data_IF_613838304959
#
_entry.id   IF_613838304959
#
_cell.length_a   1.000
_cell.length_b   1.000
_cell.length_c   1.000
_cell.angle_alpha   90.00
_cell.angle_beta   90.00
_cell.angle_gamma   90.00
#
_symmetry.space_group_name_H-M   'P 1'
#
loop_
_entity.id
_entity.type
_entity.pdbx_description
1 polymer ?
#
# COMPACT_ATOMS: atom_id res chain seq x y z
N UNK A 1 -15.24 -9.70 24.80
CA UNK A 1 -14.67 -9.71 23.29
C UNK A 1 -14.70 -10.59 22.44
N UNK A 2 -14.88 -10.50 21.22
CA UNK A 2 -14.47 -11.28 20.31
C UNK A 2 -13.48 -10.96 19.37
N UNK A 3 -12.28 -12.04 19.30
CA UNK A 3 -11.19 -11.48 18.19
C UNK A 3 -11.65 -11.73 16.88
N UNK A 4 -10.76 -10.64 16.27
CA UNK A 4 -11.05 -10.54 14.74
C UNK A 4 -10.09 -10.36 14.14
N UNK A 5 -9.94 -10.33 12.74
CA UNK A 5 -8.73 -10.07 11.96
C UNK A 5 -9.37 -9.77 10.52
N UNK A 6 -7.98 -8.96 9.97
CA UNK A 6 -8.59 -8.58 8.46
C UNK A 6 -7.54 -9.73 7.58
N UNK A 7 -8.24 -9.99 6.36
CA UNK A 7 -7.70 -11.07 5.50
C UNK A 7 -7.72 -10.23 4.22
N UNK A 8 -6.56 -10.14 3.58
CA UNK A 8 -6.20 -9.78 2.42
C UNK A 8 -5.60 -8.31 2.57
N UNK A 9 -5.45 -7.63 1.42
CA UNK A 9 -4.70 -6.59 1.25
C UNK A 9 -5.94 -4.90 2.19
N UNK A 10 -4.84 -4.13 3.03
CA UNK A 10 -5.29 -2.88 3.13
C UNK A 10 -5.24 -1.86 2.26
N UNK A 11 -5.67 -0.50 2.13
CA UNK A 11 -6.21 0.23 1.45
C UNK A 11 -4.87 1.18 1.61
N UNK A 12 -4.24 0.82 0.27
CA UNK A 12 -2.91 1.50 0.03
C UNK A 12 -2.64 3.14 -0.23
N UNK A 13 -2.17 3.87 0.73
CA UNK A 13 -2.18 5.08 0.12
C UNK A 13 -2.51 6.04 -0.64
N UNK A 14 -2.90 7.03 -0.98
CA UNK A 14 -2.46 8.00 -2.26
C UNK A 14 -1.58 8.89 -2.42
N UNK A 15 -0.69 8.86 -1.35
CA UNK A 15 0.98 8.92 -1.67
C UNK A 15 1.81 8.68 -1.79
N UNK A 16 1.56 6.65 -1.32
CA UNK A 16 2.43 6.12 -1.77
C UNK A 16 2.39 5.54 -3.20
N UNK A 17 0.97 5.26 -3.56
CA UNK A 17 0.45 4.66 -4.78
C UNK A 17 -0.38 5.47 -5.66
N UNK A 18 0.34 5.53 -7.15
CA UNK A 18 -0.82 5.87 -8.34
C UNK A 18 -1.54 5.27 -8.26
N UNK A 19 -2.86 5.13 -7.95
CA UNK A 19 -4.03 4.08 -7.89
C UNK A 19 -4.89 4.66 -9.47
N UNK A 20 -4.50 5.82 -10.38
CA UNK A 20 -5.23 6.09 -11.59
C UNK A 20 -4.06 5.00 -12.60
N UNK A 21 -2.83 5.01 -12.19
CA UNK A 21 -1.80 4.20 -13.07
C UNK A 21 -2.15 2.72 -12.41
N UNK A 22 -2.50 2.63 -11.50
CA UNK A 22 -2.52 0.74 -10.97
C UNK A 22 -3.73 0.08 -11.64
N UNK A 23 -5.44 0.80 -11.53
CA UNK A 23 -5.98 0.49 -12.36
C UNK A 23 -5.98 0.16 -13.50
N UNK A 24 -5.02 1.20 -14.59
CA UNK A 24 -4.90 1.23 -16.43
C UNK A 24 -4.27 0.14 -16.79
N UNK A 25 -3.60 -0.97 -15.49
CA UNK A 25 -2.82 -2.07 -15.85
C UNK A 25 -3.13 -3.33 -15.52
N UNK A 26 -3.83 -3.92 -15.79
CA UNK A 26 -4.81 -4.67 -15.55
C UNK A 26 -4.40 -6.33 -15.19
N UNK A 27 -3.18 -6.52 -15.38
CA UNK A 27 -2.44 -7.56 -15.31
C UNK A 27 -0.89 -7.35 -15.55
N UNK A 28 -0.10 -6.48 -14.81
CA UNK A 28 1.04 -6.58 -15.16
C UNK A 28 1.92 -7.52 -14.84
N UNK A 29 2.94 -8.19 -16.55
CA UNK A 29 3.53 -9.30 -16.20
C UNK A 29 4.87 -9.06 -15.78
N UNK A 30 5.15 -7.83 -15.23
CA UNK A 30 6.39 -7.20 -14.99
C UNK A 30 6.13 -6.25 -13.77
N UNK A 31 7.31 -6.31 -13.11
CA UNK A 31 7.26 -5.15 -11.88
C UNK A 31 7.13 -3.65 -12.17
N UNK A 32 5.88 -3.44 -11.95
CA UNK A 32 5.43 -1.92 -12.83
C UNK A 32 5.58 -0.64 -11.67
N UNK A 33 7.09 0.13 -11.56
CA UNK A 33 7.82 1.10 -11.17
C UNK A 33 7.31 2.16 -10.66
N UNK A 34 6.69 2.81 -12.18
CA UNK A 34 5.84 3.67 -12.45
C UNK A 34 4.74 4.05 -11.67
N UNK A 35 4.05 3.25 -10.54
CA UNK A 35 3.21 3.07 -10.00
C UNK A 35 3.47 3.54 -8.36
N UNK A 36 4.37 3.43 -8.12
CA UNK A 36 4.96 4.29 -6.89
C UNK A 36 5.05 5.86 -7.14
N UNK A 37 4.78 6.35 -6.25
CA UNK A 37 4.79 8.10 -6.22
C UNK A 37 6.80 8.00 -5.67
N UNK A 38 6.83 8.01 -5.12
CA UNK A 38 7.86 7.99 -3.91
C UNK A 38 9.43 7.06 -4.54
N UNK A 39 10.37 7.82 -4.98
CA UNK A 39 11.78 7.26 -5.57
C UNK A 39 12.70 5.70 -4.94
N UNK A 40 12.87 5.11 -5.78
CA UNK A 40 13.05 4.39 -5.21
C UNK A 40 14.40 4.23 -4.24
N UNK A 41 15.11 4.92 -4.00
CA UNK A 41 16.01 5.35 -2.48
C UNK A 41 15.30 5.54 -1.58
N UNK A 42 14.24 6.02 -1.34
CA UNK A 42 13.10 6.30 -0.51
C UNK A 42 11.93 5.15 -0.49
N UNK A 43 11.93 4.52 -1.17
CA UNK A 43 10.84 3.43 -1.81
C UNK A 43 10.43 2.09 -0.86
N UNK A 44 11.42 2.25 0.39
CA UNK A 44 11.18 0.80 1.51
C UNK A 44 10.83 1.83 2.66
N UNK A 45 11.66 2.75 2.65
CA UNK A 45 10.87 3.75 4.00
C UNK A 45 9.94 4.06 4.09
N UNK A 46 9.32 4.47 2.92
CA UNK A 46 7.52 4.90 2.49
C UNK A 46 6.74 3.91 2.41
N UNK A 47 7.44 2.92 2.06
CA UNK A 47 6.31 1.16 2.46
C UNK A 47 6.25 1.22 4.00
N UNK A 48 6.84 0.56 4.52
CA UNK A 48 7.18 1.12 5.76
C UNK A 48 6.35 1.69 6.73
N UNK A 49 6.05 3.31 6.55
CA UNK A 49 5.57 3.75 6.64
C UNK A 49 3.71 3.78 6.37
N UNK A 50 3.57 3.13 5.77
CA UNK A 50 2.37 2.96 5.02
C UNK A 50 1.60 1.60 5.51
N UNK A 51 3.00 0.71 6.47
CA UNK A 51 2.29 -0.62 7.37
C UNK A 51 1.95 -0.01 8.33
N UNK A 52 3.01 1.23 8.64
CA UNK A 52 3.12 1.35 10.60
C UNK A 52 1.69 2.20 10.65
N UNK A 53 1.14 2.72 9.45
CA UNK A 53 -0.55 3.41 9.43
C UNK A 53 -1.52 2.42 9.60
N UNK A 54 -1.13 1.08 8.41
CA UNK A 54 -2.48 0.39 8.08
C UNK A 54 -2.14 -0.49 9.88
N UNK A 55 -1.43 -0.29 10.29
CA UNK A 55 -1.11 -1.12 11.58
C UNK A 55 -2.14 -0.46 13.15
N UNK A 56 -2.12 0.80 12.85
CA UNK A 56 -2.45 1.88 13.38
C UNK A 56 -4.45 1.64 13.26
N UNK A 57 -4.73 2.06 12.46
CA UNK A 57 -5.72 1.94 11.75
C UNK A 57 -6.90 0.63 12.45
N UNK A 58 -5.86 -0.46 12.21
CA UNK A 58 -6.45 -1.86 12.82
C UNK A 58 -6.40 -1.67 14.21
N UNK A 59 -5.43 -1.10 15.41
CA UNK A 59 -5.66 -0.97 16.36
C UNK A 59 -6.44 -0.25 17.22
N UNK A 60 -6.90 0.89 16.56
CA UNK A 60 -8.45 1.56 16.54
C UNK A 60 -9.55 0.96 16.23
N UNK A 61 -9.86 -0.23 15.55
CA UNK A 61 -10.60 -0.45 15.21
C UNK A 61 -11.72 -1.52 16.31
#
# INVERSE_FOLDING_TARGET
MLTTTVVGSYPQPGWLVDHEKFKSNAVPRVRMREVWRVPEPLLEEAQGDAVRLAVRDMELA
#
